data_IF_653623109037
#
_entry.id   IF_653623109037
#
_cell.length_a   1.000
_cell.length_b   1.000
_cell.length_c   1.000
_cell.angle_alpha   90.00
_cell.angle_beta   90.00
_cell.angle_gamma   90.00
#
_symmetry.space_group_name_H-M   'P 1'
#
loop_
_entity.id
_entity.type
_entity.pdbx_description
1 polymer ?
#
# COMPACT_ATOMS: atom_id res chain seq x y z
N UNK A 1 12.96 19.45 6.28
CA UNK A 1 11.92 18.99 5.87
C UNK A 1 11.83 18.66 4.31
N UNK A 2 11.21 17.55 4.08
CA UNK A 2 10.64 17.28 2.90
C UNK A 2 9.45 17.96 2.77
N UNK A 3 9.39 18.71 1.15
CA UNK A 3 8.60 19.53 0.32
C UNK A 3 8.57 18.73 -0.48
N UNK A 4 7.23 19.40 -1.43
CA UNK A 4 6.63 18.26 -3.25
C UNK A 4 7.40 19.45 -4.01
N UNK A 5 7.96 20.40 -3.66
CA UNK A 5 9.20 20.83 -4.65
C UNK A 5 10.40 19.68 -4.53
N UNK A 6 10.91 19.46 -3.55
CA UNK A 6 11.93 18.59 -3.56
C UNK A 6 11.96 17.08 -4.21
N UNK A 7 10.52 16.71 -3.89
CA UNK A 7 10.25 15.35 -4.09
C UNK A 7 10.37 15.20 -5.85
N UNK A 8 9.25 16.09 -6.48
CA UNK A 8 9.78 16.57 -7.88
C UNK A 8 11.14 16.76 -8.56
N UNK A 9 11.65 16.79 -8.17
CA UNK A 9 13.00 17.04 -8.66
C UNK A 9 13.64 16.08 -8.98
N UNK A 10 13.33 14.91 -8.14
CA UNK A 10 13.71 13.26 -8.50
C UNK A 10 12.89 12.42 -9.43
N UNK A 11 13.66 11.93 -10.22
CA UNK A 11 12.68 10.85 -10.95
C UNK A 11 12.09 10.00 -10.41
N UNK A 12 11.33 9.70 -10.96
CA UNK A 12 9.71 8.29 -10.09
C UNK A 12 9.92 7.56 -11.21
N UNK A 13 10.12 6.34 -10.42
CA UNK A 13 9.52 5.19 -10.82
C UNK A 13 7.82 4.91 -10.46
N UNK A 14 7.08 4.36 -11.55
CA UNK A 14 5.77 3.78 -11.40
C UNK A 14 4.85 2.64 -11.78
N UNK A 15 4.55 1.89 -11.25
CA UNK A 15 4.17 0.40 -11.12
C UNK A 15 2.71 0.33 -12.34
N UNK A 16 3.02 0.28 -13.69
CA UNK A 16 1.99 -0.31 -14.35
C UNK A 16 1.13 -1.43 -13.94
N UNK A 17 0.90 -1.28 -12.75
CA UNK A 17 -0.79 -1.96 -12.41
C UNK A 17 -1.98 -1.15 -12.80
N UNK A 18 -2.61 -1.97 -13.80
CA UNK A 18 -3.87 -1.13 -13.57
C UNK A 18 -4.85 -1.28 -12.56
N UNK A 19 -4.44 -2.41 -11.59
CA UNK A 19 -5.09 -3.20 -10.38
C UNK A 19 -4.33 -2.14 -9.38
N UNK A 20 -3.73 -1.54 -9.22
CA UNK A 20 -3.07 -0.72 -8.39
C UNK A 20 -3.33 0.63 -8.73
N UNK A 21 -4.19 1.01 -9.64
CA UNK A 21 -4.86 2.67 -10.24
C UNK A 21 -6.13 2.51 -8.62
N UNK A 22 -6.40 0.92 -9.35
CA UNK A 22 -7.92 0.83 -7.80
C UNK A 22 -7.72 0.64 -6.37
N UNK A 23 -6.07 0.52 -6.14
CA UNK A 23 -5.16 0.86 -4.55
C UNK A 23 -6.00 2.41 -5.02
N UNK A 24 -6.49 2.84 -4.32
CA UNK A 24 -7.06 4.04 -4.30
C UNK A 24 -6.40 4.51 -2.62
N UNK A 25 -5.41 4.73 -3.19
CA UNK A 25 -4.60 6.03 -1.84
C UNK A 25 -5.80 6.55 -1.87
N UNK A 26 -6.61 6.40 -0.39
CA UNK A 26 -8.15 7.25 -0.62
C UNK A 26 -6.99 8.46 0.77
N UNK A 27 -6.48 9.02 0.04
CA UNK A 27 -6.11 10.51 0.51
C UNK A 27 -7.69 11.25 0.55
N UNK A 28 -7.84 12.08 1.30
CA UNK A 28 -8.93 12.44 1.37
C UNK A 28 -8.95 13.05 -0.12
N UNK A 29 -10.50 14.07 -0.29
CA UNK A 29 -10.57 14.38 -1.59
C UNK A 29 -10.12 15.95 -2.29
N UNK A 30 -9.56 16.33 -0.91
CA UNK A 30 -8.48 17.29 -0.86
C UNK A 30 -6.77 17.02 -0.90
N UNK A 31 -6.11 15.79 -1.09
CA UNK A 31 -4.44 15.09 -0.50
C UNK A 31 -3.75 15.90 -1.99
N UNK A 32 -2.98 16.64 -1.53
CA UNK A 32 -1.79 17.29 -2.59
C UNK A 32 -0.96 15.96 -2.59
N UNK A 33 -0.81 14.93 -1.64
CA UNK A 33 -0.55 13.81 -2.20
C UNK A 33 -0.84 13.06 -3.88
N UNK A 34 -2.17 12.75 -3.58
CA UNK A 34 -3.13 12.75 -4.71
C UNK A 34 -2.80 12.99 -6.40
N UNK A 35 -2.69 14.53 -6.17
CA UNK A 35 -3.06 15.59 -6.99
C UNK A 35 -1.31 15.42 -7.65
N UNK A 36 -0.49 15.67 -6.64
CA UNK A 36 0.94 15.77 -7.16
C UNK A 36 1.60 14.18 -7.57
N UNK A 37 1.06 12.91 -7.43
CA UNK A 37 1.61 12.00 -7.55
C UNK A 37 0.35 11.51 -9.21
N UNK A 38 -0.56 12.08 -9.74
CA UNK A 38 -1.13 12.25 -10.60
C UNK A 38 -0.17 13.02 -11.91
N UNK A 39 0.34 14.09 -11.13
CA UNK A 39 0.81 15.34 -12.17
C UNK A 39 2.11 14.69 -11.82
N UNK A 40 3.25 13.86 -11.44
CA UNK A 40 4.15 13.41 -11.51
C UNK A 40 4.23 12.20 -12.98
N UNK A 41 4.56 12.93 -14.03
CA UNK A 41 4.97 12.12 -14.95
C UNK A 41 6.12 10.79 -14.46
N UNK A 42 5.87 9.95 -14.63
CA UNK A 42 6.83 8.82 -14.39
C UNK A 42 8.12 8.70 -15.54
N UNK A 43 9.32 8.73 -14.86
CA UNK A 43 10.36 8.52 -15.53
C UNK A 43 10.62 6.96 -16.27
N UNK A 44 10.15 6.14 -14.94
CA UNK A 44 10.00 4.80 -15.17
C UNK A 44 8.79 4.14 -15.02
N UNK A 45 8.05 2.87 -15.75
CA UNK A 45 6.91 2.66 -15.56
C UNK A 45 7.03 1.24 -15.90
N UNK A 46 6.76 0.55 -15.12
CA UNK A 46 7.16 -1.37 -15.15
C UNK A 46 5.97 -1.65 -14.56
N UNK A 47 5.13 -2.78 -14.78
CA UNK A 47 4.47 -4.14 -14.21
C UNK A 47 5.10 -4.88 -13.43
N UNK A 48 6.56 -4.42 -12.53
CA UNK A 48 7.18 -5.70 -12.29
C UNK A 48 7.78 -4.88 -11.03
N UNK A 49 6.89 -4.85 -9.23
CA UNK A 49 7.61 -4.34 -8.20
C UNK A 49 8.77 -4.92 -8.64
N UNK A 50 9.67 -6.11 -8.63
CA UNK A 50 11.32 -5.90 -8.74
C UNK A 50 11.71 -5.53 -9.43
N UNK A 51 12.04 -4.80 -10.62
CA UNK A 51 12.25 -4.06 -11.09
C UNK A 51 11.99 -2.38 -10.61
N UNK A 52 10.68 -1.90 -10.48
CA UNK A 52 10.95 -1.05 -9.27
C UNK A 52 12.01 -0.92 -8.38
N UNK A 53 11.92 -1.33 -7.19
CA UNK A 53 12.67 -1.67 -6.28
C UNK A 53 13.78 -1.74 -6.38
N UNK A 54 14.33 -2.42 -7.82
CA UNK A 54 15.79 -2.39 -8.12
C UNK A 54 16.17 -1.20 -8.86
N UNK A 55 15.33 -0.65 -9.38
CA UNK A 55 16.26 0.83 -9.84
C UNK A 55 16.28 1.58 -9.15
N UNK A 56 15.23 2.21 -8.32
CA UNK A 56 15.31 2.24 -6.56
C UNK A 56 16.28 2.01 -5.59
N UNK A 57 16.74 1.25 -5.59
CA UNK A 57 18.36 0.60 -4.81
C UNK A 57 19.35 1.10 -5.78
N UNK A 58 18.98 1.27 -6.71
CA UNK A 58 20.81 1.39 -7.85
C UNK A 58 20.56 2.92 -8.28
N UNK A 59 19.68 3.92 -8.01
CA UNK A 59 19.55 5.42 -8.55
C UNK A 59 19.10 6.27 -7.50
N UNK A 60 18.50 6.96 -8.20
CA UNK A 60 18.58 8.39 -7.13
C UNK A 60 16.55 8.41 -7.30
N UNK A 61 16.16 7.50 -8.10
CA UNK A 61 15.05 7.27 -8.24
C UNK A 61 13.93 7.20 -6.97
N UNK A 62 12.47 7.73 -6.80
CA UNK A 62 11.93 7.73 -6.08
C UNK A 62 10.90 6.95 -6.16
N UNK A 63 10.10 6.17 -5.59
CA UNK A 63 8.76 4.94 -5.58
C UNK A 63 7.82 4.76 -4.35
N UNK A 64 6.81 5.69 -4.92
CA UNK A 64 5.49 5.54 -3.99
C UNK A 64 5.30 4.36 -3.58
N UNK A 65 5.24 3.91 -2.41
CA UNK A 65 5.16 2.38 -1.56
C UNK A 65 4.35 2.70 -1.12
N UNK A 66 3.67 1.44 -0.56
CA UNK A 66 3.05 1.54 0.54
C UNK A 66 4.07 1.13 1.63
N UNK A 67 4.00 1.50 2.70
CA UNK A 67 4.81 1.18 4.30
C UNK A 67 5.10 -0.42 4.53
N UNK A 68 4.15 -1.05 4.31
CA UNK A 68 4.56 -2.39 4.34
C UNK A 68 5.79 -3.36 4.03
N UNK A 69 6.06 -2.70 2.42
CA UNK A 69 7.37 -2.81 1.53
C UNK A 69 9.23 -3.25 2.19
N UNK A 70 8.96 -1.95 3.71
CA UNK A 70 9.86 -1.65 4.78
C UNK A 70 9.90 -2.66 5.29
N UNK A 71 8.71 -4.14 5.73
CA UNK A 71 8.80 -5.14 6.76
C UNK A 71 9.16 -6.40 6.42
N UNK A 72 9.57 -6.15 5.08
CA UNK A 72 10.08 -7.74 4.00
C UNK A 72 11.61 -7.22 3.85
N UNK A 73 12.76 -7.92 4.45
CA UNK A 73 14.18 -7.58 4.36
C UNK A 73 14.52 -7.95 3.14
N UNK A 74 14.16 -8.57 2.27
CA UNK A 74 14.46 -8.66 1.15
C UNK A 74 14.37 -7.73 -0.19
N UNK A 75 13.43 -6.39 0.34
CA UNK A 75 12.90 -5.57 -0.47
C UNK A 75 13.67 -4.32 0.00
N UNK A 76 13.42 -4.00 1.69
CA UNK A 76 13.77 -2.89 2.44
C UNK A 76 15.01 -2.85 2.36
N UNK A 77 15.79 -3.67 2.07
CA UNK A 77 17.41 -3.63 2.41
C UNK A 77 18.07 -2.63 1.03
N UNK A 78 18.55 -1.95 1.76
CA UNK A 78 19.44 -0.46 1.20
C UNK A 78 18.45 0.46 0.54
N UNK A 79 17.18 0.41 0.97
CA UNK A 79 15.97 0.88 0.64
C UNK A 79 16.04 2.06 2.35
N UNK A 80 15.52 3.12 1.99
CA UNK A 80 15.11 4.29 3.30
C UNK A 80 13.77 4.57 2.60
N UNK A 81 12.51 4.65 3.52
CA UNK A 81 11.41 5.36 3.59
C UNK A 81 11.80 6.72 4.05
N UNK A 82 11.13 7.20 2.98
CA UNK A 82 10.93 9.02 3.45
C UNK A 82 9.61 9.20 3.48
N UNK A 83 9.54 10.18 4.41
CA UNK A 83 7.44 10.47 4.99
C UNK A 83 6.83 11.33 3.93
N UNK A 84 6.04 11.29 3.79
CA UNK A 84 5.18 12.30 2.36
C UNK A 84 5.57 13.84 2.85
N UNK A 85 6.10 14.35 1.82
CA UNK A 85 5.13 16.47 2.69
C UNK A 85 4.60 17.15 3.24
N UNK A 86 4.67 17.82 3.90
CA UNK A 86 3.54 18.59 4.93
C UNK A 86 3.28 17.97 5.59
N UNK A 87 3.43 16.32 6.24
CA UNK A 87 2.88 15.52 7.12
C UNK A 87 1.67 15.05 6.19
N UNK A 88 1.44 14.92 5.38
CA UNK A 88 0.06 13.93 4.57
C UNK A 88 0.39 13.02 5.04
N UNK A 89 -0.77 11.93 5.06
CA UNK A 89 -1.35 10.89 5.50
C UNK A 89 -1.53 10.13 4.12
N UNK A 90 -1.42 8.88 3.61
CA UNK A 90 -2.21 8.35 2.92
C UNK A 90 -2.47 6.69 3.39
N UNK A 91 -3.63 6.52 3.48
CA UNK A 91 -3.80 5.05 3.44
C UNK A 91 -4.32 4.10 2.31
N UNK A 92 -3.80 3.19 2.26
CA UNK A 92 -4.25 2.05 1.17
C UNK A 92 -5.30 1.28 2.05
N UNK A 93 -6.73 0.94 1.39
CA UNK A 93 -7.45 0.17 1.91
C UNK A 93 -6.99 -1.81 1.18
N UNK A 94 -6.81 -2.48 1.66
CA UNK A 94 -7.26 -3.82 1.20
C UNK A 94 -8.66 -3.81 1.78
N UNK A 95 -9.19 -4.81 0.68
CA UNK A 95 -10.09 -5.87 0.88
C UNK A 95 -9.77 -7.05 0.85
N UNK A 96 -10.17 -8.12 1.15
CA UNK A 96 -10.07 -9.31 1.37
C UNK A 96 -11.88 -9.83 1.18
N UNK A 97 -11.81 -10.40 -0.17
CA UNK A 97 -13.04 -10.77 -1.19
C UNK A 97 -13.26 -12.85 -0.49
N UNK A 98 -14.44 -13.03 -0.17
CA UNK A 98 -14.68 -14.43 -0.01
C UNK A 98 -16.10 -14.45 -0.92
N UNK A 99 -15.73 -15.44 -2.09
CA UNK A 99 -16.93 -15.48 -2.98
C UNK A 99 -17.82 -16.19 -2.81
N UNK A 100 -19.38 -16.06 -2.90
CA UNK A 100 -20.36 -16.97 -2.34
C UNK A 100 -20.12 -18.29 -3.00
N UNK A 101 -19.35 -18.82 -4.25
CA UNK A 101 -19.44 -19.82 -4.85
C UNK A 101 -18.67 -20.64 -4.13
N UNK A 102 -17.67 -20.26 -3.13
CA UNK A 102 -16.34 -21.30 -2.36
C UNK A 102 -16.67 -21.12 -0.78
N UNK A 103 -18.23 -20.56 -0.56
CA UNK A 103 -18.75 -20.69 1.16
C UNK A 103 -18.92 -21.92 1.30
N UNK A 104 -19.28 -23.02 0.41
CA UNK A 104 -19.51 -24.24 0.88
C UNK A 104 -18.17 -24.73 0.60
N UNK A 105 -16.97 -24.78 0.63
CA UNK A 105 -15.69 -24.98 0.25
C UNK A 105 -14.82 -25.31 1.29
N UNK A 106 -14.37 -26.32 1.99
CA UNK A 106 -13.85 -26.49 3.53
C UNK A 106 -11.97 -25.88 3.42
N UNK A 107 -11.74 -25.90 2.24
CA UNK A 107 -10.22 -25.71 1.71
C UNK A 107 -10.39 -23.69 2.21
N UNK A 108 -11.06 -23.54 1.21
CA UNK A 108 -11.86 -22.18 0.97
C UNK A 108 -11.61 -21.42 2.60
N UNK A 109 -12.60 -22.12 3.44
CA UNK A 109 -12.78 -21.38 4.91
C UNK A 109 -11.63 -21.50 5.61
N UNK A 110 -10.89 -22.65 5.74
CA UNK A 110 -9.89 -23.19 5.98
C UNK A 110 -8.45 -21.50 6.26
N UNK A 111 -8.60 -21.48 4.62
CA UNK A 111 -7.54 -19.97 4.24
C UNK A 111 -7.51 -18.88 4.18
N UNK A 112 -9.30 -18.80 4.02
CA UNK A 112 -9.74 -17.61 5.05
C UNK A 112 -9.45 -17.05 5.93
N UNK A 113 -9.82 -18.12 6.78
CA UNK A 113 -9.45 -18.07 8.67
C UNK A 113 -8.30 -17.51 8.98
N UNK A 114 -7.37 -18.52 8.38
CA UNK A 114 -6.22 -18.44 8.42
C UNK A 114 -5.65 -16.55 8.18
N UNK A 115 -5.64 -16.29 6.84
CA UNK A 115 -5.81 -15.14 6.57
C UNK A 115 -6.23 -13.81 7.02
N UNK A 116 -7.27 -14.06 8.38
CA UNK A 116 -7.47 -13.50 9.16
C UNK A 116 -7.43 -13.58 10.01
N UNK A 117 -6.60 -14.65 10.99
CA UNK A 117 -5.58 -14.58 11.64
C UNK A 117 -4.06 -13.76 11.98
N UNK A 118 -3.72 -14.18 10.76
CA UNK A 118 -2.44 -13.06 10.09
C UNK A 118 -2.95 -11.89 9.94
N UNK A 119 -3.63 -11.29 9.61
CA UNK A 119 -4.28 -9.99 9.41
C UNK A 119 -4.37 -9.51 11.15
N UNK A 120 -5.11 -9.87 11.85
CA UNK A 120 -5.51 -9.67 13.59
C UNK A 120 -3.79 -9.78 13.29
N UNK A 121 -3.07 -10.72 13.67
CA UNK A 121 -1.71 -10.65 14.78
C UNK A 121 -0.83 -9.49 13.94
N UNK A 122 -0.86 -8.80 12.99
CA UNK A 122 -0.42 -8.13 11.96
C UNK A 122 -0.67 -6.80 12.78
N UNK A 123 -2.73 -6.21 12.97
CA UNK A 123 -2.98 -5.63 13.55
C UNK A 123 -3.03 -5.10 15.16
N UNK A 124 -2.65 -6.01 15.26
CA UNK A 124 -2.15 -6.05 17.24
C UNK A 124 -0.74 -5.69 16.83
N UNK A 125 0.34 -6.09 16.22
CA UNK A 125 1.82 -5.63 16.13
C UNK A 125 1.86 -3.96 16.20
N UNK A 126 1.03 -3.50 15.36
CA UNK A 126 1.01 -1.71 14.98
C UNK A 126 -0.03 -1.21 15.65
N UNK A 127 -0.70 -1.93 16.88
CA UNK A 127 -1.74 -1.40 18.06
C UNK A 127 -2.59 -0.64 17.14
N UNK A 128 -3.25 -1.00 16.23
CA UNK A 128 -4.30 -0.82 15.50
C UNK A 128 -5.65 -2.03 15.69
N UNK A 129 -6.42 -1.57 15.48
CA UNK A 129 -7.91 -2.01 16.52
C UNK A 129 -8.00 -3.76 15.53
N UNK A 130 -8.44 -4.39 16.29
CA UNK A 130 -8.81 -5.74 15.54
C UNK A 130 -10.13 -5.50 14.62
N UNK A 131 -10.05 -7.19 13.68
CA UNK A 131 -10.89 -7.33 13.06
C UNK A 131 -12.42 -6.67 13.80
N UNK A 132 -12.80 -7.24 14.65
CA UNK A 132 -14.16 -7.66 15.39
C UNK A 132 -14.55 -6.07 15.38
N UNK A 133 -13.60 -5.10 16.27
CA UNK A 133 -13.83 -4.23 16.71
C UNK A 133 -14.41 -3.12 15.24
N UNK A 134 -13.32 -3.51 14.27
CA UNK A 134 -13.31 -2.65 13.05
C UNK A 134 -15.13 -2.98 12.66
N UNK A 135 -15.23 -4.11 12.33
CA UNK A 135 -16.66 -5.15 11.75
C UNK A 135 -17.78 -3.78 12.92
N UNK A 136 -17.72 -3.88 14.07
CA UNK A 136 -18.79 -3.15 14.82
C UNK A 136 -18.94 -2.01 14.92
N UNK A 137 -17.64 -1.07 14.71
CA UNK A 137 -17.58 0.29 14.03
C UNK A 137 -18.01 0.42 12.66
N UNK A 138 -17.77 -0.39 11.84
CA UNK A 138 -18.84 -0.10 10.36
C UNK A 138 -19.57 -0.50 10.05
N UNK A 139 -19.83 -1.61 10.85
CA UNK A 139 -21.48 -1.56 10.77
C UNK A 139 -21.83 -3.25 9.75
N UNK A 140 -20.35 -3.70 9.59
CA UNK A 140 -20.68 -4.62 8.57
C UNK A 140 -21.14 -5.91 8.65
N UNK A 141 -21.96 -6.42 7.76
CA UNK A 141 -22.00 -7.57 7.95
C UNK A 141 -21.06 -9.20 7.71
N UNK A 142 -21.47 -10.20 8.36
CA UNK A 142 -21.17 -11.49 8.16
C UNK A 142 -20.50 -12.08 6.61
#
# INVERSE_FOLDING_TARGET
>A
KITWENVLRFPHVQLSMDELQEIQFHASRNSKVAQHLKEVAPNLKTDQLYTAVQVVRHSDYLFPAPPLFMEQDDISKDLIALPLPEGEEVTVKYVMVNHERVSHSPPHDFLYREMLVVIDSFRSRYDLPPLEQLRKLRKLAY
#
